data_IF_858751494338
#
_entry.id   IF_858751494338
#
_cell.length_a   1.000
_cell.length_b   1.000
_cell.length_c   1.000
_cell.angle_alpha   90.00
_cell.angle_beta   90.00
_cell.angle_gamma   90.00
#
_symmetry.space_group_name_H-M   'P 1'
#
loop_
_entity.id
_entity.type
_entity.pdbx_description
1 polymer ?
#
# COMPACT_ATOMS: atom_id res chain seq x y z
N UNK A 1 5.42 11.63 -9.92
CA UNK A 1 6.69 12.16 -10.86
C UNK A 1 7.47 13.27 -9.12
N UNK A 2 9.20 12.47 -9.30
CA UNK A 2 10.27 13.26 -8.44
C UNK A 2 11.24 13.73 -9.36
N UNK A 3 11.53 14.99 -9.32
CA UNK A 3 13.12 15.55 -9.65
C UNK A 3 13.92 15.80 -8.40
N UNK A 4 15.39 15.31 -8.93
CA UNK A 4 16.32 16.16 -7.95
C UNK A 4 17.33 16.18 -8.84
N UNK A 5 17.96 17.23 -9.37
CA UNK A 5 19.07 17.03 -10.36
C UNK A 5 20.14 16.20 -9.33
N UNK A 6 21.15 15.76 -10.19
CA UNK A 6 22.69 15.44 -10.04
C UNK A 6 21.72 14.09 -8.89
N UNK A 7 20.69 13.23 -8.42
CA UNK A 7 20.35 12.67 -7.20
C UNK A 7 19.67 11.41 -8.31
N UNK A 8 18.24 11.59 -8.90
CA UNK A 8 17.66 10.90 -9.75
C UNK A 8 18.24 11.31 -10.97
N UNK A 9 18.36 9.76 -11.56
CA UNK A 9 18.40 9.68 -13.01
C UNK A 9 17.26 10.31 -13.68
N UNK A 10 17.72 11.24 -15.00
CA UNK A 10 16.75 11.71 -15.58
C UNK A 10 16.14 10.35 -16.66
N UNK A 11 15.09 10.71 -16.50
CA UNK A 11 13.75 9.71 -17.58
C UNK A 11 13.92 8.22 -17.23
N UNK A 12 14.26 7.99 -15.94
CA UNK A 12 14.05 6.31 -15.07
C UNK A 12 12.85 6.25 -15.12
N UNK A 13 12.39 5.20 -14.94
CA UNK A 13 10.85 4.81 -14.79
C UNK A 13 10.98 3.34 -13.79
N UNK A 14 9.97 3.44 -12.74
CA UNK A 14 9.76 2.11 -11.91
C UNK A 14 8.18 2.10 -12.22
N UNK A 15 7.91 0.71 -12.31
CA UNK A 15 6.50 0.05 -11.63
C UNK A 15 6.18 -0.34 -10.76
N UNK A 16 7.12 -0.07 -9.42
CA UNK A 16 7.11 -0.59 -7.98
C UNK A 16 6.01 0.22 -7.38
N UNK A 17 5.07 -0.68 -6.64
CA UNK A 17 4.08 0.21 -6.35
C UNK A 17 4.09 0.88 -4.79
N UNK A 18 3.73 2.33 -5.16
CA UNK A 18 3.34 3.31 -3.56
C UNK A 18 2.49 3.33 -2.96
N UNK A 19 2.51 4.13 -2.00
CA UNK A 19 1.43 5.08 -0.92
C UNK A 19 1.80 6.17 -1.13
N UNK A 20 0.61 7.17 -1.01
CA UNK A 20 0.90 9.03 -0.36
C UNK A 20 1.75 8.39 1.36
N UNK A 21 1.46 7.82 1.81
CA UNK A 21 2.35 7.75 3.27
C UNK A 21 3.65 7.34 2.99
N UNK A 22 4.49 7.05 1.96
CA UNK A 22 6.00 6.55 1.74
C UNK A 22 6.31 8.42 1.72
N UNK A 23 5.43 9.30 1.20
CA UNK A 23 6.29 10.75 0.79
C UNK A 23 6.53 11.08 2.17
N UNK A 24 6.17 10.84 3.71
CA UNK A 24 6.55 11.48 4.69
C UNK A 24 7.76 10.66 5.45
N UNK A 25 7.71 9.00 5.08
CA UNK A 25 9.15 8.60 5.62
C UNK A 25 10.36 9.02 4.75
N UNK A 26 10.13 9.15 3.28
CA UNK A 26 11.04 9.61 2.46
C UNK A 26 11.44 11.29 2.68
N UNK A 27 10.47 12.14 2.84
CA UNK A 27 10.97 13.31 2.99
C UNK A 27 11.60 13.60 4.35
N UNK A 28 11.69 12.74 5.42
CA UNK A 28 11.66 12.94 6.68
C UNK A 28 13.28 12.25 6.65
N UNK A 29 13.62 11.16 6.11
CA UNK A 29 15.48 10.72 5.60
C UNK A 29 15.60 12.15 5.11
N UNK A 30 15.11 12.66 3.65
CA UNK A 30 16.06 13.64 3.23
C UNK A 30 16.06 14.77 3.96
N UNK A 31 15.24 14.85 4.92
CA UNK A 31 15.67 16.29 6.26
C UNK A 31 16.57 16.07 6.89
N UNK A 32 16.81 14.76 7.21
CA UNK A 32 17.75 14.29 8.52
C UNK A 32 16.70 14.32 9.80
N UNK A 33 15.43 15.02 9.63
CA UNK A 33 14.59 14.88 10.47
C UNK A 33 14.97 13.82 11.67
N UNK A 34 14.89 14.37 13.40
CA UNK A 34 14.72 13.87 14.39
C UNK A 34 12.68 13.62 14.49
N UNK A 35 12.47 11.86 14.23
CA UNK A 35 11.30 11.62 14.53
C UNK A 35 11.38 11.04 15.94
N UNK A 36 9.75 11.46 16.87
CA UNK A 36 9.81 10.92 18.20
C UNK A 36 10.48 9.70 18.44
N UNK A 37 10.25 9.46 19.74
CA UNK A 37 11.23 7.81 19.95
C UNK A 37 10.01 7.14 20.21
N UNK A 38 9.54 5.79 19.24
CA UNK A 38 8.55 5.26 19.27
C UNK A 38 7.99 5.05 17.83
N UNK A 39 7.72 6.29 17.68
CA UNK A 39 6.90 6.35 16.42
C UNK A 39 6.78 5.82 15.28
N UNK A 40 6.07 4.66 15.31
CA UNK A 40 5.97 3.51 13.76
C UNK A 40 5.25 4.48 12.61
N UNK A 41 6.21 4.32 11.01
CA UNK A 41 5.37 4.78 10.57
C UNK A 41 4.64 3.45 9.60
N UNK A 42 4.15 3.79 8.96
CA UNK A 42 3.11 3.11 8.00
C UNK A 42 4.04 2.76 6.55
N UNK A 43 4.86 4.27 5.98
CA UNK A 43 5.28 4.50 5.00
C UNK A 43 6.79 3.69 4.80
N UNK A 44 6.91 3.71 3.79
CA UNK A 44 8.52 3.02 3.70
C UNK A 44 9.14 4.54 2.68
N UNK A 45 10.31 4.43 3.28
CA UNK A 45 11.38 5.06 2.38
C UNK A 45 11.99 4.81 0.97
N UNK A 46 11.31 5.76 -0.03
CA UNK A 46 11.28 5.88 -1.35
C UNK A 46 12.98 6.22 -2.06
N UNK A 47 13.41 6.73 -0.78
CA UNK A 47 14.99 7.47 -1.64
C UNK A 47 15.88 6.36 -2.05
N UNK A 48 16.29 5.37 -1.75
CA UNK A 48 17.09 4.02 -2.14
C UNK A 48 16.25 3.70 -3.62
N UNK A 49 15.13 3.55 -3.56
CA UNK A 49 14.19 3.08 -5.15
C UNK A 49 14.69 4.64 -6.43
N UNK A 50 14.39 5.52 -5.80
CA UNK A 50 14.67 7.17 -6.28
C UNK A 50 15.91 6.96 -6.93
N UNK A 51 17.16 6.94 -6.12
CA UNK A 51 18.36 7.42 -6.43
C UNK A 51 18.98 6.22 -6.98
N UNK A 52 18.99 5.05 -6.81
CA UNK A 52 20.16 3.61 -6.48
C UNK A 52 19.20 2.52 -7.39
N UNK A 53 17.57 2.79 -8.07
CA UNK A 53 16.84 1.78 -8.68
C UNK A 53 17.05 0.85 -7.78
N UNK A 54 16.73 0.67 -5.85
CA UNK A 54 16.48 -0.18 -5.36
C UNK A 54 15.08 -1.04 -5.20
N UNK A 55 15.18 -2.19 -5.16
CA UNK A 55 13.79 -2.74 -4.86
C UNK A 55 13.11 -2.26 -3.49
N UNK A 56 11.89 -2.25 -3.52
CA UNK A 56 10.97 -1.75 -2.05
C UNK A 56 10.79 -2.74 -1.22
N UNK A 57 10.77 -3.09 -0.09
CA UNK A 57 10.38 -4.21 0.68
C UNK A 57 9.39 -4.30 0.12
N UNK A 58 9.15 -5.92 0.14
CA UNK A 58 7.70 -7.26 -0.07
C UNK A 58 6.75 -6.20 1.02
N UNK A 59 5.48 -5.71 0.61
CA UNK A 59 4.56 -5.21 1.43
C UNK A 59 2.71 -5.83 1.04
N UNK A 60 2.08 -5.95 2.16
CA UNK A 60 0.48 -6.06 1.67
C UNK A 60 0.46 -4.15 1.95
N UNK A 61 -0.74 -3.95 1.02
CA UNK A 61 -0.91 -2.58 1.05
C UNK A 61 -2.33 -2.56 1.47
N UNK A 62 -2.79 -1.61 2.24
CA UNK A 62 -4.03 -1.19 2.99
C UNK A 62 -4.94 0.15 2.27
N UNK A 63 -5.72 0.01 2.06
CA UNK A 63 -6.70 1.48 2.38
C UNK A 63 -8.29 1.56 2.43
N UNK A 64 -9.11 2.41 2.69
CA UNK A 64 -10.24 2.53 3.53
C UNK A 64 -10.51 3.42 2.71
N UNK A 65 -11.71 4.04 2.21
CA UNK A 65 -12.31 4.55 1.20
C UNK A 65 -13.93 5.00 1.41
N UNK A 66 -14.93 5.72 2.28
CA UNK A 66 -16.36 5.73 2.81
C UNK A 66 -16.21 4.21 3.03
N UNK A 67 -17.20 3.69 2.32
CA UNK A 67 -17.82 2.50 2.44
C UNK A 67 -16.62 1.10 1.68
N UNK A 68 -15.99 1.26 1.13
CA UNK A 68 -14.85 0.46 0.65
C UNK A 68 -13.52 0.21 1.58
N UNK A 69 -13.25 -1.26 1.49
CA UNK A 69 -12.34 -1.42 1.88
C UNK A 69 -11.33 -2.03 1.58
N UNK A 70 -9.61 -2.45 0.96
CA UNK A 70 -8.90 -3.00 0.08
C UNK A 70 -7.88 -3.24 0.82
N UNK A 71 -7.06 -4.38 0.28
CA UNK A 71 -6.10 -5.06 0.15
C UNK A 71 -5.36 -5.44 -0.94
N UNK A 72 -4.28 -4.97 -1.27
CA UNK A 72 -3.36 -5.56 -2.06
C UNK A 72 -1.53 -6.24 -1.62
N UNK A 73 -1.67 -7.44 -1.63
CA UNK A 73 -0.27 -8.47 -2.00
C UNK A 73 0.05 -8.61 -2.95
N UNK A 74 1.06 -8.14 -3.83
CA UNK A 74 1.79 -8.01 -5.02
C UNK A 74 0.75 -8.07 -6.49
N UNK A 75 0.08 -8.90 -7.13
CA UNK A 75 -0.99 -9.34 -8.50
C UNK A 75 -1.99 -8.85 -7.60
N UNK A 76 -2.46 -9.13 -6.34
CA UNK A 76 -3.79 -9.35 -5.70
C UNK A 76 -4.49 -8.34 -5.17
N UNK A 77 -5.93 -8.08 -5.61
CA UNK A 77 -6.28 -6.81 -5.29
C UNK A 77 -7.58 -7.44 -4.35
N UNK A 78 -7.73 -7.40 -2.96
CA UNK A 78 -9.28 -8.04 -2.85
C UNK A 78 -10.56 -6.06 -2.07
N UNK A 79 -11.32 -6.03 -2.83
CA UNK A 79 -12.12 -4.97 -2.80
C UNK A 79 -13.62 -5.40 -1.73
N UNK A 80 -14.02 -4.98 -1.08
CA UNK A 80 -15.33 -5.04 -0.26
C UNK A 80 -16.02 -3.49 -0.62
N UNK A 81 -17.09 -3.61 -0.32
CA UNK A 81 -18.21 -2.95 -0.47
C UNK A 81 -19.59 -3.29 0.04
N UNK A 82 -19.93 -3.51 1.65
CA UNK A 82 -20.71 -3.75 1.92
C UNK A 82 -20.93 -5.28 1.58
N UNK A 83 -21.96 -6.04 1.06
CA UNK A 83 -21.63 -7.84 0.58
C UNK A 83 -20.73 -7.45 -0.65
N UNK A 84 -20.74 -6.79 -1.53
CA UNK A 84 -19.93 -7.11 -2.50
C UNK A 84 -18.33 -7.34 -2.24
N UNK A 85 -18.19 -8.58 -2.76
CA UNK A 85 -16.80 -8.57 -2.95
C UNK A 85 -15.90 -9.04 -4.41
N UNK A 86 -15.19 -8.16 -4.23
CA UNK A 86 -14.64 -8.40 -5.49
C UNK A 86 -12.98 -8.53 -5.08
N UNK A 87 -12.61 -9.63 -6.18
CA UNK A 87 -11.00 -9.99 -6.01
C UNK A 87 -10.37 -10.18 -7.89
N UNK A 88 -8.74 -9.51 -7.91
CA UNK A 88 -8.70 -8.94 -8.98
C UNK A 88 -7.15 -9.30 -9.00
N UNK A 89 -6.38 -9.75 -10.34
CA UNK A 89 -4.96 -10.08 -10.29
C UNK A 89 -4.55 -9.30 -11.04
N UNK A 90 -3.98 -8.45 -10.87
CA UNK A 90 -3.46 -6.90 -11.20
C UNK A 90 -2.72 -6.73 -12.51
N UNK A 91 -2.01 -8.19 -12.14
CA UNK A 91 -0.64 -8.19 -13.41
C UNK A 91 -1.51 -8.91 -14.61
N UNK A 92 -2.53 -9.52 -14.64
CA UNK A 92 -3.50 -9.96 -15.78
C UNK A 92 -4.17 -8.88 -16.18
N UNK A 93 -5.34 -8.46 -15.11
CA UNK A 93 -6.15 -7.78 -15.41
C UNK A 93 -5.92 -6.31 -14.59
N UNK A 94 -5.26 -5.67 -15.26
CA UNK A 94 -4.93 -4.33 -14.90
C UNK A 94 -6.38 -3.21 -14.50
N UNK A 95 -7.41 -3.71 -15.47
CA UNK A 95 -8.44 -2.54 -15.66
C UNK A 95 -9.92 -3.47 -14.45
N UNK A 96 -9.28 -4.28 -13.68
CA UNK A 96 -10.25 -4.79 -12.08
C UNK A 96 -11.32 -5.32 -13.43
N UNK A 97 -11.93 -5.70 -14.36
CA UNK A 97 -12.77 -6.43 -15.29
C UNK A 97 -13.54 -7.64 -15.11
N UNK A 98 -12.54 -8.88 -14.65
CA UNK A 98 -12.57 -9.92 -14.36
C UNK A 98 -12.65 -10.32 -12.74
N UNK A 99 -13.84 -10.13 -12.39
CA UNK A 99 -13.98 -10.60 -10.26
C UNK A 99 -13.92 -11.87 -10.44
N UNK A 100 -13.06 -12.50 -9.57
CA UNK A 100 -12.03 -13.87 -9.83
C UNK A 100 -12.68 -14.26 -8.04
N UNK A 101 -13.27 -13.80 -7.44
CA UNK A 101 -14.04 -13.21 -5.85
C UNK A 101 -14.43 -14.95 -5.71
N UNK A 102 -15.28 -15.72 -6.79
CA UNK A 102 -15.97 -16.71 -6.96
C UNK A 102 -14.98 -18.04 -7.38
N UNK A 103 -14.34 -17.61 -8.26
CA UNK A 103 -13.57 -18.73 -8.68
C UNK A 103 -11.92 -19.25 -7.60
N UNK A 104 -12.02 -18.00 -6.56
CA UNK A 104 -10.87 -18.35 -5.99
C UNK A 104 -10.87 -17.71 -4.26
N UNK A 105 -11.62 -18.61 -3.89
CA UNK A 105 -12.25 -18.38 -2.36
C UNK A 105 -11.42 -18.33 -0.71
N UNK A 106 -10.32 -19.07 -1.50
CA UNK A 106 -9.54 -18.99 -0.95
C UNK A 106 -8.32 -17.88 -0.28
N UNK A 107 -7.71 -17.72 -1.56
CA UNK A 107 -7.12 -16.05 -1.50
C UNK A 107 -8.35 -14.82 -0.79
N UNK A 108 -9.51 -14.80 -0.90
CA UNK A 108 -10.52 -14.04 -0.66
C UNK A 108 -10.21 -14.45 0.80
N UNK A 109 -10.52 -15.34 1.17
CA UNK A 109 -10.16 -15.49 2.88
C UNK A 109 -9.13 -15.33 3.21
N UNK A 110 -7.91 -15.68 2.87
CA UNK A 110 -6.47 -14.98 3.01
C UNK A 110 -6.52 -13.85 3.43
N UNK A 111 -6.74 -13.04 2.39
CA UNK A 111 -6.81 -11.51 2.09
C UNK A 111 -7.84 -10.87 2.99
N UNK A 112 -9.08 -11.10 3.45
CA UNK A 112 -9.70 -10.52 4.13
C UNK A 112 -9.30 -10.67 5.51
N UNK A 113 -8.41 -11.74 5.96
CA UNK A 113 -8.09 -11.92 7.33
C UNK A 113 -7.09 -10.88 7.41
N UNK A 114 -6.32 -10.85 6.83
CA UNK A 114 -5.07 -9.91 6.39
C UNK A 114 -5.53 -8.42 6.65
N UNK A 115 -6.65 -8.23 6.15
CA UNK A 115 -7.61 -6.75 6.09
C UNK A 115 -8.11 -6.44 7.57
N UNK A 116 -8.69 -7.72 8.09
CA UNK A 116 -9.13 -7.42 9.05
C UNK A 116 -8.01 -7.62 10.56
N UNK A 117 -7.35 -7.79 10.06
CA UNK A 117 -5.71 -7.56 11.34
C UNK A 117 -5.59 -6.18 10.98
N UNK A 118 -5.03 -5.51 10.08
CA UNK A 118 -5.32 -4.46 9.81
C UNK A 118 -5.54 -3.43 10.04
N UNK A 119 -7.22 -3.69 10.42
CA UNK A 119 -8.29 -2.65 10.74
C UNK A 119 -7.95 -3.11 12.34
N UNK A 120 -7.97 -4.11 13.20
CA UNK A 120 -7.69 -4.16 14.35
C UNK A 120 -6.42 -3.22 14.22
N UNK A 121 -5.50 -3.11 14.30
CA UNK A 121 -4.22 -3.19 14.63
C UNK A 121 -4.28 -1.31 14.73
N UNK A 122 -5.04 -0.97 13.29
CA UNK A 122 -5.08 1.11 13.54
C UNK A 122 -6.06 1.13 14.06
N UNK A 123 -6.95 0.53 14.36
CA UNK A 123 -8.31 1.41 14.94
C UNK A 123 -7.82 1.02 16.91
N UNK A 124 -6.81 0.47 17.02
CA UNK A 124 -6.16 0.22 18.66
C UNK A 124 -5.81 1.62 19.20
N UNK A 125 -6.75 1.66 20.09
CA UNK A 125 -6.77 3.26 21.61
C UNK A 125 -7.68 4.04 20.43
N UNK A 126 -8.00 3.82 19.17
CA UNK A 126 -9.00 5.11 18.58
C UNK A 126 -10.04 5.27 18.80
N UNK A 127 -10.39 6.27 19.80
CA UNK A 127 -12.63 6.19 19.93
C UNK A 127 -12.72 7.19 18.86
N UNK A 128 -13.87 6.01 18.09
CA UNK A 128 -14.56 6.80 17.02
C UNK A 128 -15.30 7.38 17.54
N UNK A 129 -15.50 8.51 17.18
CA UNK A 129 -17.12 9.78 17.45
C UNK A 129 -17.98 9.62 16.51
N UNK A 130 -19.44 8.85 16.98
CA UNK A 130 -20.51 8.46 16.27
C UNK A 130 -20.63 10.14 15.66
#
# INVERSE_FOLDING_TARGET
MAYWPGRIKPGSVTSQTTLGMDMFATMATIAQAKLPAGLKLDGVNLLGMLTEEKKLPKRTLFWRYRKQKAVRKGPWKLLIQGKNVKLYNLDEDLGEKNNLAGAKPEMVRTLQDELTAWELEVLAGVELRA
#
